data_IF_899022113639
#
_entry.id   IF_899022113639
#
_cell.length_a   1.000
_cell.length_b   1.000
_cell.length_c   1.000
_cell.angle_alpha   90.00
_cell.angle_beta   90.00
_cell.angle_gamma   90.00
#
_symmetry.space_group_name_H-M   'P 1'
#
loop_
_entity.id
_entity.type
_entity.pdbx_description
1 polymer ?
#
# COMPACT_ATOMS: atom_id res chain seq x y z
N UNK A 1 -29.07 34.49 -5.17
CA UNK A 1 -27.52 34.22 -5.82
C UNK A 1 -27.15 33.43 -4.31
N UNK A 2 -27.43 32.32 -3.89
CA UNK A 2 -26.88 31.24 -2.66
C UNK A 2 -25.14 31.65 -2.58
N UNK A 3 -24.69 32.29 -1.99
CA UNK A 3 -23.41 32.43 -1.46
C UNK A 3 -22.89 30.94 -0.64
N UNK A 4 -22.03 30.15 -1.29
CA UNK A 4 -21.64 28.90 -0.03
C UNK A 4 -20.74 29.21 0.56
N UNK A 5 -20.91 29.89 1.89
CA UNK A 5 -19.45 29.77 2.44
C UNK A 5 -18.94 28.91 2.78
N UNK A 6 -17.85 28.49 2.00
CA UNK A 6 -16.55 27.78 2.66
C UNK A 6 -16.08 27.47 3.61
N UNK A 7 -16.51 27.05 4.50
CA UNK A 7 -15.75 26.84 6.25
C UNK A 7 -14.31 27.02 5.84
N UNK A 8 -13.34 27.57 6.00
CA UNK A 8 -12.09 27.23 5.75
C UNK A 8 -11.91 26.58 7.69
N UNK A 9 -11.55 25.34 7.47
CA UNK A 9 -10.84 24.73 8.75
C UNK A 9 -9.58 25.19 9.00
N UNK A 10 -9.40 26.38 9.83
CA UNK A 10 -7.89 26.61 10.42
C UNK A 10 -7.16 26.14 11.26
N UNK A 11 -7.99 24.95 11.87
CA UNK A 11 -7.32 24.96 13.01
C UNK A 11 -6.49 23.12 12.50
N UNK A 12 -5.20 22.96 13.06
CA UNK A 12 -4.34 22.12 12.50
C UNK A 12 -5.24 20.71 13.69
N UNK A 13 -5.28 19.96 12.62
CA UNK A 13 -6.11 18.56 13.38
C UNK A 13 -5.20 17.89 14.56
N UNK A 14 -5.82 17.85 16.16
CA UNK A 14 -4.98 17.06 17.18
C UNK A 14 -4.21 16.03 17.08
N UNK A 15 -3.61 15.33 17.78
CA UNK A 15 -2.84 14.81 17.82
C UNK A 15 -3.34 13.44 17.54
N UNK A 16 -4.87 13.13 18.51
CA UNK A 16 -5.59 12.25 18.57
C UNK A 16 -6.94 12.00 17.38
N UNK A 17 -6.59 13.35 16.54
CA UNK A 17 -7.58 12.91 15.53
C UNK A 17 -7.24 12.52 14.20
N UNK A 18 -5.24 13.37 14.07
CA UNK A 18 -4.71 12.65 13.14
C UNK A 18 -4.29 11.22 12.93
N UNK A 19 -4.20 10.43 14.35
CA UNK A 19 -4.20 9.15 14.58
C UNK A 19 -5.67 8.07 14.12
N UNK A 20 -6.25 8.63 15.00
CA UNK A 20 -7.83 7.98 14.18
C UNK A 20 -8.20 7.84 12.92
N UNK A 21 -7.46 9.57 12.05
CA UNK A 21 -7.60 9.19 10.65
C UNK A 21 -6.62 8.30 9.91
N UNK A 22 -5.11 8.17 10.62
CA UNK A 22 -4.35 7.30 9.96
C UNK A 22 -4.76 5.69 10.37
N UNK A 23 -5.28 5.39 11.35
CA UNK A 23 -6.00 4.15 12.18
C UNK A 23 -7.29 3.68 11.35
N UNK A 24 -7.81 4.54 10.74
CA UNK A 24 -9.09 4.44 9.99
C UNK A 24 -8.59 3.76 8.35
N UNK A 25 -7.66 4.68 8.01
CA UNK A 25 -6.82 4.31 6.57
C UNK A 25 -6.12 3.12 6.80
N UNK A 26 -5.56 3.15 8.19
CA UNK A 26 -4.68 1.61 8.12
C UNK A 26 -5.64 0.30 8.38
N UNK A 27 -6.98 0.36 8.86
CA UNK A 27 -7.77 -0.58 8.97
C UNK A 27 -8.01 -1.05 7.35
N UNK A 28 -8.87 -0.17 6.60
CA UNK A 28 -9.50 -0.11 5.11
C UNK A 28 -8.41 -0.76 4.21
N UNK A 29 -7.25 -0.57 4.58
CA UNK A 29 -5.91 -0.57 3.29
C UNK A 29 -5.52 -2.32 3.71
N UNK A 30 -5.77 -2.40 5.27
CA UNK A 30 -5.80 -3.69 5.69
C UNK A 30 -6.38 -5.20 4.82
N UNK A 31 -7.67 -4.71 5.52
CA UNK A 31 -8.71 -5.79 4.62
C UNK A 31 -8.58 -5.86 3.88
N UNK A 32 -7.98 -4.62 2.65
CA UNK A 32 -8.27 -4.87 1.19
C UNK A 32 -6.55 -5.67 1.10
N UNK A 33 -5.76 -5.49 1.45
CA UNK A 33 -4.47 -6.24 1.41
C UNK A 33 -4.63 -8.05 1.98
N UNK A 34 -5.58 -8.24 2.98
CA UNK A 34 -6.08 -9.51 3.24
C UNK A 34 -7.38 -9.83 2.01
N UNK A 35 -8.15 -9.02 1.42
CA UNK A 35 -8.75 -9.66 0.69
C UNK A 35 -8.18 -10.34 -0.76
N UNK A 36 -6.83 -9.49 -1.23
CA UNK A 36 -6.91 -9.32 -2.38
C UNK A 36 -5.33 -10.56 -2.28
N UNK A 37 -4.79 -11.12 -1.14
CA UNK A 37 -4.04 -12.34 -1.09
C UNK A 37 -4.83 -13.68 -0.70
N UNK A 38 -6.00 -13.25 -0.08
CA UNK A 38 -7.11 -14.44 0.12
C UNK A 38 -7.58 -14.73 -1.55
N UNK A 39 -7.75 -13.55 -2.43
CA UNK A 39 -7.80 -13.86 -4.16
C UNK A 39 -7.03 -14.53 -4.81
N UNK A 40 -5.58 -14.05 -4.91
CA UNK A 40 -4.95 -14.22 -4.79
C UNK A 40 -4.69 -15.89 -4.71
N UNK A 41 -4.86 -16.69 -3.82
CA UNK A 41 -4.62 -18.02 -3.27
C UNK A 41 -5.70 -18.72 -3.93
N UNK A 42 -7.08 -18.47 -4.53
CA UNK A 42 -8.12 -18.97 -4.67
C UNK A 42 -7.50 -19.05 -6.50
N UNK A 43 -8.65 -19.99 -6.50
CA UNK A 43 -9.00 -20.19 -8.12
C UNK A 43 -10.62 -20.27 -7.77
N UNK A 44 -10.86 -19.41 -9.10
CA UNK A 44 -11.98 -19.57 -10.09
C UNK A 44 -12.63 -20.18 -11.12
N UNK A 45 -13.86 -20.30 -11.47
CA UNK A 45 -14.37 -21.22 -12.76
C UNK A 45 -13.83 -20.24 -13.76
N UNK A 46 -13.73 -19.08 -13.97
CA UNK A 46 -13.72 -18.01 -14.92
C UNK A 46 -11.95 -18.00 -15.15
N UNK A 47 -11.09 -18.73 -14.26
CA UNK A 47 -9.52 -18.54 -14.39
C UNK A 47 -9.31 -18.40 -15.53
N UNK A 48 -9.95 -19.89 -16.32
CA UNK A 48 -9.19 -20.37 -17.60
C UNK A 48 -9.69 -19.28 -18.64
N UNK A 49 -10.84 -18.27 -18.15
CA UNK A 49 -11.03 -17.62 -19.64
C UNK A 49 -10.44 -16.47 -19.34
N UNK A 50 -10.43 -15.92 -17.95
CA UNK A 50 -10.15 -14.53 -17.62
C UNK A 50 -9.00 -14.53 -16.82
N UNK A 51 -8.17 -15.04 -17.86
CA UNK A 51 -6.29 -15.13 -17.03
C UNK A 51 -5.77 -13.65 -16.26
N UNK A 52 -6.43 -12.38 -16.81
CA UNK A 52 -5.94 -11.32 -15.61
C UNK A 52 -6.34 -10.93 -14.27
N UNK A 53 -7.35 -11.72 -13.78
CA UNK A 53 -8.04 -11.91 -12.20
C UNK A 53 -6.74 -11.28 -11.47
N UNK A 54 -5.67 -12.31 -12.07
CA UNK A 54 -4.73 -12.66 -10.80
C UNK A 54 -4.05 -11.29 -10.91
N UNK A 55 -3.43 -10.71 -12.06
CA UNK A 55 -3.21 -9.17 -12.40
C UNK A 55 -3.84 -8.23 -12.04
N UNK A 56 -4.94 -8.50 -11.67
CA UNK A 56 -5.80 -6.90 -11.06
C UNK A 56 -5.50 -7.14 -10.20
N UNK A 57 -5.45 -8.73 -8.89
CA UNK A 57 -5.57 -8.48 -7.48
C UNK A 57 -4.24 -7.69 -7.69
N UNK A 58 -2.92 -8.73 -8.21
CA UNK A 58 -1.48 -7.96 -7.73
C UNK A 58 -1.77 -6.28 -7.96
N UNK A 59 -2.14 -5.71 -8.94
CA UNK A 59 -2.44 -4.10 -8.81
C UNK A 59 -3.24 -3.54 -7.85
N UNK A 60 -4.61 -4.27 -7.26
CA UNK A 60 -5.27 -3.83 -6.15
C UNK A 60 -4.09 -4.18 -4.89
N UNK A 61 -3.53 -5.51 -4.38
CA UNK A 61 -2.52 -5.56 -3.83
C UNK A 61 -1.62 -4.15 -3.55
N UNK A 62 -0.72 -4.07 -4.60
CA UNK A 62 0.07 -2.81 -4.48
C UNK A 62 -0.56 -1.63 -4.27
N UNK A 63 -1.29 -1.33 -4.67
CA UNK A 63 -2.62 0.15 -4.04
C UNK A 63 -2.69 -0.32 -2.68
N UNK A 64 -3.10 -1.43 -2.29
CA UNK A 64 -3.96 -1.87 -0.95
C UNK A 64 -2.79 -1.25 0.44
N UNK A 65 -1.09 -2.08 -0.09
CA UNK A 65 0.07 -2.08 0.22
C UNK A 65 0.08 -0.20 0.77
N UNK A 66 0.06 0.36 -0.13
CA UNK A 66 0.64 1.68 -0.24
C UNK A 66 0.20 2.34 0.28
N UNK A 67 -1.41 2.62 0.22
CA UNK A 67 -2.54 3.03 1.45
C UNK A 67 -1.90 2.92 2.89
N UNK A 68 -1.97 1.67 3.24
CA UNK A 68 -1.59 1.06 4.88
C UNK A 68 0.38 1.32 4.83
N UNK A 69 1.33 1.77 3.93
CA UNK A 69 2.42 2.60 4.48
C UNK A 69 2.36 3.92 4.46
N UNK A 70 1.35 4.51 3.29
CA UNK A 70 0.71 6.00 3.94
C UNK A 70 0.21 6.48 5.01
N UNK A 71 -0.85 5.23 5.52
CA UNK A 71 -1.79 5.09 7.13
C UNK A 71 -0.45 5.64 7.83
N UNK A 72 0.46 4.72 7.92
CA UNK A 72 1.83 4.92 9.00
C UNK A 72 2.48 5.88 8.72
N UNK A 73 2.57 6.58 7.65
CA UNK A 73 3.29 7.82 7.75
C UNK A 73 2.68 8.91 8.21
N UNK A 74 1.03 8.88 8.21
CA UNK A 74 0.89 9.97 8.88
C UNK A 74 0.88 9.27 9.93
N UNK A 75 0.47 8.48 10.78
CA UNK A 75 0.22 8.45 12.09
C UNK A 75 1.77 8.83 12.58
N UNK A 76 3.13 8.57 12.12
CA UNK A 76 4.34 9.13 12.37
C UNK A 76 4.15 10.46 12.64
N UNK A 77 3.12 11.35 12.29
CA UNK A 77 3.41 13.06 11.89
C UNK A 77 3.07 13.40 13.73
N UNK A 78 2.17 12.11 14.59
CA UNK A 78 1.81 12.46 15.84
C UNK A 78 3.32 12.16 16.72
N UNK A 79 3.40 13.04 17.28
CA UNK A 79 4.89 13.17 18.41
C UNK A 79 5.07 11.89 19.29
N UNK A 80 3.78 11.81 19.72
CA UNK A 80 3.92 10.74 20.66
C UNK A 80 4.26 9.43 20.10
N UNK A 81 3.52 9.18 19.17
CA UNK A 81 3.73 7.77 18.82
C UNK A 81 4.95 7.55 17.43
N UNK A 82 5.90 8.72 17.02
CA UNK A 82 6.52 8.86 15.81
C UNK A 82 7.14 7.47 16.08
N UNK A 83 8.57 7.52 17.26
CA UNK A 83 9.50 6.11 17.47
C UNK A 83 8.67 5.43 16.88
N UNK A 84 7.64 4.33 17.68
CA UNK A 84 7.49 2.86 17.62
C UNK A 84 7.39 2.79 15.96
N UNK A 85 6.29 3.70 15.54
CA UNK A 85 5.55 3.49 14.01
C UNK A 85 6.58 3.79 13.03
N UNK A 86 7.45 4.68 13.16
CA UNK A 86 8.83 4.85 12.59
C UNK A 86 9.90 3.55 12.39
N UNK A 87 10.03 3.46 12.96
CA UNK A 87 10.94 1.60 13.36
C UNK A 87 9.83 0.55 12.39
N UNK A 88 8.38 0.32 13.00
CA UNK A 88 8.01 -0.61 12.19
C UNK A 88 7.56 -0.64 10.71
N UNK A 89 7.50 1.16 10.48
CA UNK A 89 7.77 1.38 8.87
C UNK A 89 8.66 1.27 8.07
N UNK A 90 10.15 1.48 8.93
CA UNK A 90 11.45 0.96 8.40
C UNK A 90 11.41 -0.80 8.39
N UNK A 91 10.82 -1.48 9.22
CA UNK A 91 10.76 -2.90 8.90
C UNK A 91 9.96 -3.41 8.08
N UNK A 92 8.74 -2.61 7.17
CA UNK A 92 7.64 -2.67 6.18
C UNK A 92 8.71 -2.59 4.93
N UNK A 93 9.14 -1.42 5.04
CA UNK A 93 9.86 -0.96 3.82
C UNK A 93 11.56 -2.10 3.29
N UNK A 94 12.21 -2.54 4.26
CA UNK A 94 13.44 -3.63 4.19
C UNK A 94 12.52 -4.85 4.07
N UNK A 95 11.29 -5.51 4.39
CA UNK A 95 10.30 -6.22 4.34
C UNK A 95 9.81 -6.93 2.47
N UNK A 96 9.75 -5.27 2.33
CA UNK A 96 9.37 -5.47 0.88
C UNK A 96 10.16 -4.14 -0.04
N UNK A 97 11.57 -4.80 -0.31
CA UNK A 97 12.83 -3.25 -0.86
C UNK A 97 12.24 -2.86 -2.14
N UNK A 98 11.88 -3.88 -2.94
CA UNK A 98 11.32 -3.26 -4.67
C UNK A 98 9.76 -2.85 -4.56
N UNK A 99 9.09 -3.14 -3.43
CA UNK A 99 7.80 -2.55 -3.78
C UNK A 99 7.60 -0.83 -3.92
N UNK A 100 8.53 -0.09 -3.42
CA UNK A 100 9.01 1.17 -3.94
C UNK A 100 8.89 1.35 -5.69
N UNK A 101 9.74 1.18 -6.33
CA UNK A 101 9.83 0.25 -7.96
C UNK A 101 8.29 -0.31 -8.13
N UNK A 102 7.84 -0.87 -7.82
CA UNK A 102 6.29 -1.62 -8.22
C UNK A 102 5.70 -0.54 -8.44
N UNK A 103 5.32 0.44 -7.30
CA UNK A 103 4.59 1.56 -6.77
C UNK A 103 4.70 2.44 -7.87
N UNK A 104 6.07 3.03 -7.88
CA UNK A 104 5.72 4.00 -8.86
C UNK A 104 5.89 3.46 -10.00
N UNK A 105 5.96 2.53 -10.86
CA UNK A 105 5.77 2.49 -12.00
C UNK A 105 3.93 2.63 -12.47
N UNK A 106 3.59 1.32 -10.98
CA UNK A 106 2.42 1.00 -11.32
C UNK A 106 1.15 2.17 -11.44
N UNK A 107 1.28 3.78 -10.25
CA UNK A 107 0.71 4.54 -10.31
C UNK A 107 1.09 5.91 -11.41
N UNK A 108 2.45 5.47 -12.17
CA UNK A 108 2.51 6.31 -13.10
C UNK A 108 2.81 5.57 -14.57
N UNK A 109 2.38 4.58 -15.19
CA UNK A 109 2.34 3.92 -15.97
C UNK A 109 2.38 4.53 -17.46
N UNK A 110 1.63 6.13 -17.44
CA UNK A 110 1.28 6.80 -18.74
C UNK A 110 2.87 7.15 -18.69
N UNK A 111 3.45 7.29 -17.92
CA UNK A 111 4.33 8.46 -18.04
C UNK A 111 5.90 7.14 -18.26
N UNK A 112 5.73 6.34 -17.62
CA UNK A 112 6.79 5.50 -18.49
C UNK A 112 6.57 5.42 -19.47
N UNK A 113 5.02 4.90 -20.58
CA UNK A 113 4.76 4.78 -21.80
C UNK A 113 5.22 5.69 -22.65
N UNK A 114 5.40 7.19 -22.14
CA UNK A 114 5.89 7.87 -23.40
C UNK A 114 7.55 8.33 -22.79
N UNK A 115 8.38 7.28 -22.43
CA UNK A 115 9.77 7.41 -21.31
C UNK A 115 10.15 8.81 -20.60
N UNK A 116 9.14 9.31 -20.12
CA UNK A 116 9.01 10.67 -19.18
C UNK A 116 8.97 10.27 -17.54
N UNK A 117 9.10 8.86 -17.38
CA UNK A 117 8.70 8.46 -15.63
C UNK A 117 10.42 8.50 -15.19
N UNK A 118 10.04 8.63 -13.59
CA UNK A 118 11.49 9.31 -12.84
C UNK A 118 12.56 7.93 -12.83
N UNK A 119 12.50 7.00 -13.18
CA UNK A 119 13.62 6.20 -13.54
C UNK A 119 13.82 5.50 -14.75
N UNK A 120 14.85 5.74 -15.31
CA UNK A 120 15.65 5.68 -16.37
C UNK A 120 15.77 4.15 -16.98
N UNK A 121 15.58 3.51 -15.19
CA UNK A 121 16.17 1.81 -15.74
C UNK A 121 15.16 1.42 -15.86
N UNK A 122 14.12 1.99 -16.32
CA UNK A 122 12.54 1.09 -16.60
C UNK A 122 12.38 1.36 -18.24
N UNK A 123 12.49 0.68 -18.88
CA UNK A 123 11.99 0.62 -20.47
C UNK A 123 10.39 0.44 -20.80
N UNK A 124 9.91 1.45 -21.91
CA UNK A 124 8.81 0.80 -22.11
C UNK A 124 8.38 -0.70 -22.16
N UNK A 125 9.24 -1.28 -22.85
CA UNK A 125 8.30 -2.54 -22.63
C UNK A 125 8.84 -3.69 -21.85
N UNK A 126 8.94 -3.59 -20.96
CA UNK A 126 8.74 -3.88 -19.38
C UNK A 126 8.01 -3.72 -18.71
N UNK A 127 7.12 -2.66 -19.31
CA UNK A 127 5.45 -2.20 -18.52
C UNK A 127 4.62 -3.74 -18.90
N UNK A 128 4.64 -4.38 -20.04
CA UNK A 128 3.96 -5.34 -20.72
C UNK A 128 4.10 -6.85 -19.80
N UNK A 129 5.82 -6.84 -19.60
CA UNK A 129 6.12 -8.14 -19.27
C UNK A 129 6.21 -8.40 -18.01
N UNK A 130 5.21 -9.13 -17.73
CA UNK A 130 5.01 -10.00 -16.05
C UNK A 130 4.66 -11.74 -15.79
N UNK A 131 5.29 -12.00 -15.31
CA UNK A 131 4.30 -13.41 -14.95
C UNK A 131 4.39 -13.71 -13.36
N UNK A 132 3.01 -14.75 -12.88
CA UNK A 132 2.70 -14.57 -11.90
C UNK A 132 3.09 -16.42 -12.03
N UNK A 133 3.75 -16.86 -10.92
CA UNK A 133 4.54 -18.38 -10.38
C UNK A 133 3.20 -19.53 -10.31
N UNK A 134 3.43 -20.31 -10.88
CA UNK A 134 2.52 -21.56 -10.61
C UNK A 134 2.24 -22.21 -9.14
N UNK A 135 3.50 -21.92 -8.43
CA UNK A 135 3.79 -22.41 -7.35
C UNK A 135 2.66 -21.53 -6.15
N UNK A 136 2.87 -20.34 -6.33
CA UNK A 136 2.31 -19.60 -4.69
C UNK A 136 2.06 -18.03 -5.65
N UNK A 137 1.36 -17.36 -5.57
CA UNK A 137 0.94 -15.80 -5.73
C UNK A 137 2.03 -14.90 -5.42
N UNK A 138 3.01 -15.03 -6.32
CA UNK A 138 4.17 -14.51 -6.40
C UNK A 138 4.46 -13.94 -8.05
N UNK A 139 3.97 -12.16 -7.96
CA UNK A 139 4.28 -11.61 -9.15
C UNK A 139 5.60 -11.04 -9.39
N UNK A 140 6.25 -11.47 -10.83
CA UNK A 140 7.69 -10.81 -11.38
C UNK A 140 7.28 -9.81 -12.09
N UNK A 141 7.64 -8.70 -11.86
CA UNK A 141 7.47 -7.61 -12.73
C UNK A 141 8.70 -6.36 -12.91
N UNK A 142 9.03 -6.02 -13.95
CA UNK A 142 10.10 -5.25 -14.13
C UNK A 142 11.78 -5.79 -13.37
N UNK A 143 11.35 -6.74 -13.23
CA UNK A 143 13.05 -7.68 -12.73
C UNK A 143 12.89 -7.52 -11.35
N UNK A 144 11.95 -7.67 -10.49
CA UNK A 144 11.39 -7.91 -9.23
C UNK A 144 10.50 -9.12 -8.72
N UNK A 145 9.80 -8.96 -7.81
CA UNK A 145 9.71 -10.17 -6.99
C UNK A 145 8.67 -9.49 -6.14
N UNK A 146 7.25 -9.50 -6.15
CA UNK A 146 6.48 -9.60 -5.08
C UNK A 146 5.63 -10.93 -4.71
N UNK A 147 5.99 -11.03 -3.48
CA UNK A 147 5.68 -12.43 -2.77
C UNK A 147 4.03 -12.10 -1.96
N UNK A 148 3.03 -12.55 -2.44
CA UNK A 148 1.63 -12.18 -1.49
C UNK A 148 1.54 -12.29 -0.25
N UNK A 149 2.24 -13.54 0.14
CA UNK A 149 2.31 -13.91 1.73
C UNK A 149 3.63 -13.76 2.56
N UNK A 150 4.41 -13.00 2.17
CA UNK A 150 5.57 -12.32 2.54
C UNK A 150 4.64 -10.47 2.58
N UNK A 151 4.02 -9.66 1.75
CA UNK A 151 3.61 -8.63 1.49
C UNK A 151 2.40 -8.82 2.78
N UNK A 152 1.54 -10.15 2.49
CA UNK A 152 0.67 -10.00 4.05
C UNK A 152 0.81 -10.34 5.65
N UNK A 153 2.38 -10.77 5.93
CA UNK A 153 3.02 -10.67 7.13
C UNK A 153 3.44 -9.24 7.35
N UNK A 154 4.00 -8.54 6.76
CA UNK A 154 4.90 -7.00 6.70
C UNK A 154 3.72 -6.70 6.76
N UNK A 155 2.57 -5.72 5.73
CA UNK A 155 1.84 -5.47 6.20
C UNK A 155 0.58 -5.73 7.68
N UNK A 156 0.61 -6.83 8.47
CA UNK A 156 0.10 -7.34 9.56
C UNK A 156 1.06 -6.63 10.26
N UNK A 157 2.12 -7.15 10.44
CA UNK A 157 3.34 -6.01 11.33
C UNK A 157 3.09 -4.26 11.34
N UNK A 158 2.76 -3.75 10.44
CA UNK A 158 2.80 -2.87 10.09
C UNK A 158 1.48 -2.16 10.62
N UNK A 159 0.57 -2.81 10.41
CA UNK A 159 -1.64 -2.29 10.83
C UNK A 159 -0.92 -2.74 12.39
N UNK A 160 -0.43 -3.79 12.81
CA UNK A 160 -0.59 -3.71 14.56
C UNK A 160 0.11 -2.48 15.11
N UNK A 161 1.85 -2.75 14.46
CA UNK A 161 2.19 -1.17 15.09
C UNK A 161 1.54 -0.13 14.98
N UNK A 162 0.49 0.15 14.05
CA UNK A 162 -0.25 1.31 14.17
C UNK A 162 -1.40 1.39 15.23
N UNK A 163 -2.13 0.17 15.38
CA UNK A 163 -3.13 -0.10 16.24
C UNK A 163 -2.49 -0.01 17.82
N UNK A 164 -0.99 -0.84 18.01
CA UNK A 164 -0.80 -0.84 19.51
C UNK A 164 -0.27 0.82 20.25
N UNK A 165 -0.33 1.18 18.65
CA UNK A 165 0.52 3.41 19.18
C UNK A 165 -0.65 3.43 20.42
N UNK A 166 -1.92 3.25 19.93
CA UNK A 166 -2.90 4.19 20.65
C UNK A 166 -2.65 4.11 22.29
N UNK A 167 -1.69 3.14 22.33
CA UNK A 167 -1.13 3.02 23.95
C UNK A 167 -0.50 3.98 24.61
N UNK A 168 0.25 4.82 23.93
CA UNK A 168 1.02 6.08 23.90
C UNK A 168 0.58 7.41 23.53
N UNK A 169 -0.50 7.56 23.55
CA UNK A 169 -1.74 8.76 22.92
C UNK A 169 -2.28 9.13 24.73
N UNK A 170 -2.24 9.82 25.35
CA UNK A 170 -2.74 11.01 25.94
C UNK A 170 -4.12 10.25 26.27
N UNK A 171 -4.64 9.73 27.35
CA UNK A 171 -5.84 8.91 27.71
C UNK A 171 -6.81 10.47 27.88
N UNK A 172 -7.98 10.70 27.22
CA UNK A 172 -9.10 11.06 27.08
C UNK A 172 -9.77 11.52 28.88
#
# INVERSE_FOLDING_TARGET
MFRFFAMTHTEKPTSAATYERARRLANVSMFAVDLQVRRLRSTEPEDGTFIFRKWFDFDSLIVALTRLRRAATLARKVPEIRRPVAAALREFDSSLPDFTRLRDVAEHIDEYAVDSGKRDSVLRHDLEVSSIDGGGPTLNWLGVQLNASEALVAAGRLFKAIQDASAFLPKP
#
